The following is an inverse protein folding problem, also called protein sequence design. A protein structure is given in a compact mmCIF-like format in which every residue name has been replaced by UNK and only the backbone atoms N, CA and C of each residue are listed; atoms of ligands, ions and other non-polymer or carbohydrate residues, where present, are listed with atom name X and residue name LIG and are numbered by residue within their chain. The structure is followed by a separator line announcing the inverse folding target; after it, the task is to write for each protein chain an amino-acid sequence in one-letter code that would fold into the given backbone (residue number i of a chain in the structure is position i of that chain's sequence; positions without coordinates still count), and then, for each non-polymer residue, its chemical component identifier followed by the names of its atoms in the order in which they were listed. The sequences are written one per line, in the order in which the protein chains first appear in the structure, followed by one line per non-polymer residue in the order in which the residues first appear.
data_IF_107154636557
#
_entry.id   IF_107154636557
#
_cell.length_a   1.000
_cell.length_b   1.000
_cell.length_c   1.000
_cell.angle_alpha   90.00
_cell.angle_beta   90.00
_cell.angle_gamma   90.00
#
_symmetry.space_group_name_H-M   'P 1'
#
loop_
_entity.id
_entity.type
_entity.pdbx_description
1 polymer ?
#
# COMPACT_ATOMS: atom_id res chain seq x y z
N UNK A 1 10.41 -9.57 5.71
CA UNK A 1 9.18 -8.82 6.63
C UNK A 1 8.38 -8.26 5.40
N UNK A 2 6.73 -8.58 6.48
CA UNK A 2 6.12 -7.94 5.76
C UNK A 2 5.66 -6.70 6.49
N UNK A 3 5.16 -5.78 5.64
CA UNK A 3 4.09 -4.30 5.62
C UNK A 3 2.75 -4.85 5.45
N UNK A 4 1.89 -4.52 6.45
CA UNK A 4 0.70 -4.68 6.48
C UNK A 4 -0.13 -2.79 6.43
N UNK A 5 -1.07 -3.12 5.77
CA UNK A 5 -1.28 -1.70 5.32
C UNK A 5 -2.99 -2.18 5.42
N UNK A 6 -3.73 -1.53 6.51
CA UNK A 6 -4.76 -1.72 6.74
C UNK A 6 -6.22 -1.37 6.23
N UNK A 7 -5.73 -0.30 5.01
CA UNK A 7 -6.63 0.22 4.43
C UNK A 7 -7.63 0.75 4.97
N UNK A 8 -7.87 2.17 4.44
CA UNK A 8 -8.83 3.08 5.11
C UNK A 8 -10.01 3.50 3.79
N UNK A 9 -11.21 3.61 4.06
CA UNK A 9 -12.25 4.14 3.10
C UNK A 9 -12.28 5.79 3.42
N UNK A 10 -11.12 6.22 2.74
CA UNK A 10 -11.17 7.89 2.52
C UNK A 10 -11.84 8.27 1.84
N UNK A 11 -13.36 7.69 1.14
CA UNK A 11 -14.14 8.48 0.97
C UNK A 11 -15.40 9.20 2.27
N UNK A 12 -14.75 8.31 3.12
CA UNK A 12 -15.19 8.98 4.80
C UNK A 12 -15.12 10.04 4.75
N UNK A 13 -13.75 10.44 4.30
CA UNK A 13 -12.82 12.02 4.71
C UNK A 13 -13.54 13.24 3.93
N UNK A 14 -14.43 12.98 2.91
CA UNK A 14 -14.89 14.41 2.56
C UNK A 14 -14.04 15.22 2.24
N UNK A 15 -14.49 16.79 2.34
CA UNK A 15 -13.63 17.58 2.10
C UNK A 15 -12.63 17.98 3.87
N UNK A 16 -12.27 17.28 4.48
CA UNK A 16 -12.04 17.46 5.70
C UNK A 16 -10.45 17.19 5.46
N UNK A 17 -9.72 18.59 5.35
CA UNK A 17 -8.18 18.31 5.20
C UNK A 17 -7.57 18.05 6.40
N UNK A 18 -7.74 18.09 7.44
CA UNK A 18 -6.97 17.40 8.74
C UNK A 18 -7.18 15.91 8.49
N UNK A 19 -8.39 15.17 7.74
CA UNK A 19 -8.24 13.75 8.20
C UNK A 19 -7.04 13.56 6.82
N UNK A 20 -7.06 13.93 5.86
CA UNK A 20 -6.44 13.97 4.73
C UNK A 20 -4.77 13.82 4.98
N UNK A 21 -4.35 14.93 5.56
CA UNK A 21 -3.09 15.15 6.06
C UNK A 21 -2.86 14.18 7.24
N UNK A 22 -3.54 13.61 8.34
CA UNK A 22 -3.22 12.57 8.77
C UNK A 22 -3.14 11.38 8.27
N UNK A 23 -3.69 11.11 7.04
CA UNK A 23 -3.69 9.69 6.73
C UNK A 23 -2.42 9.76 5.57
N UNK A 24 -2.07 10.77 5.14
CA UNK A 24 -1.00 10.87 4.12
C UNK A 24 0.63 11.26 5.72
N UNK A 25 -0.19 11.66 6.24
CA UNK A 25 1.56 11.83 7.38
C UNK A 25 2.03 9.71 7.67
N UNK A 26 0.52 9.29 8.18
CA UNK A 26 0.52 7.64 8.64
C UNK A 26 1.14 6.92 7.46
N UNK A 27 0.68 7.03 6.26
CA UNK A 27 1.36 6.39 4.84
C UNK A 27 2.67 7.01 4.55
N UNK A 28 3.54 7.95 5.03
CA UNK A 28 4.79 7.99 5.19
C UNK A 28 5.37 7.43 6.41
N UNK A 29 4.77 7.75 7.69
CA UNK A 29 5.18 6.96 8.63
C UNK A 29 5.57 5.53 8.83
N UNK A 30 4.67 4.78 7.91
CA UNK A 30 4.42 3.09 7.76
C UNK A 30 5.39 3.27 7.16
N UNK A 31 5.44 3.85 5.88
CA UNK A 31 6.97 3.53 4.71
C UNK A 31 7.81 3.56 5.24
N UNK A 32 8.62 4.72 6.04
CA UNK A 32 9.76 4.79 6.68
C UNK A 32 9.85 3.41 7.65
N UNK A 33 9.08 2.85 8.38
CA UNK A 33 9.15 2.04 9.15
C UNK A 33 8.96 0.64 8.54
N UNK A 34 8.81 0.78 7.41
CA UNK A 34 8.97 -0.67 6.54
C UNK A 34 9.95 -0.61 5.69
N UNK A 35 11.13 0.58 5.35
CA UNK A 35 12.09 0.63 4.85
C UNK A 35 13.07 0.13 5.94
N UNK A 36 13.35 0.61 6.96
CA UNK A 36 13.84 0.60 8.14
C UNK A 36 13.96 -1.02 8.33
N UNK A 37 12.92 -1.49 8.75
CA UNK A 37 12.44 -3.03 8.60
C UNK A 37 13.04 -3.80 7.35
N UNK A 38 13.22 -3.61 6.21
CA UNK A 38 13.81 -4.52 5.14
C UNK A 38 12.30 -4.85 5.07
N UNK A 39 11.36 -4.43 5.20
CA UNK A 39 10.20 -5.08 4.18
C UNK A 39 9.91 -5.28 2.90
N UNK A 40 9.47 -6.56 2.80
CA UNK A 40 9.52 -7.05 0.95
C UNK A 40 8.30 -7.39 0.23
N UNK A 41 7.24 -7.61 1.26
CA UNK A 41 5.99 -8.22 1.05
C UNK A 41 5.19 -7.18 1.92
N UNK A 42 3.80 -6.72 0.66
CA UNK A 42 2.55 -5.79 1.33
C UNK A 42 1.69 -6.98 1.12
N UNK A 43 0.76 -6.77 2.43
CA UNK A 43 -0.50 -6.91 2.37
C UNK A 43 -1.47 -5.99 2.66
N UNK A 44 -2.37 -6.06 2.53
CA UNK A 44 -3.81 -5.19 2.61
C UNK A 44 -4.67 -6.48 2.83
N UNK A 45 -5.67 -4.86 3.36
CA UNK A 45 -7.05 -5.82 4.26
C UNK A 45 -8.03 -5.39 2.77
N UNK A 46 -7.70 -4.83 1.33
CA UNK A 46 -8.45 -4.89 0.38
C UNK A 46 -7.74 -5.26 -0.67
N UNK A 47 -7.78 -6.19 -1.57
CA UNK A 47 -7.24 -7.77 -2.36
C UNK A 47 -6.93 -6.25 -3.65
N UNK A 48 -7.66 -5.35 -4.12
CA UNK A 48 -7.31 -4.49 -5.20
C UNK A 48 -6.05 -4.00 -4.54
N UNK A 49 -5.69 -3.64 -3.54
CA UNK A 49 -4.35 -2.82 -3.27
C UNK A 49 -3.09 -3.83 -3.63
N UNK A 50 -3.46 -4.79 -2.78
CA UNK A 50 -2.24 -6.35 -3.07
C UNK A 50 -2.47 -6.91 -4.21
N UNK A 51 -3.31 -7.01 -4.99
CA UNK A 51 -3.37 -8.16 -6.01
C UNK A 51 -3.31 -9.80 -5.04
N UNK A 52 -3.87 -9.74 -4.19
CA UNK A 52 -4.26 -10.99 -3.20
C UNK A 52 -4.75 -12.45 -4.29
N UNK A 53 -5.68 -12.13 -4.86
CA UNK A 53 -6.22 -12.72 -5.54
C UNK A 53 -5.47 -12.91 -6.82
N UNK A 54 -4.61 -12.64 -7.59
CA UNK A 54 -3.88 -13.12 -8.48
C UNK A 54 -2.78 -14.00 -7.56
N UNK A 55 -2.31 -13.20 -6.88
CA UNK A 55 -1.55 -13.62 -6.06
C UNK A 55 -1.39 -15.14 -5.48
N UNK A 56 -2.83 -14.85 -5.32
CA UNK A 56 -3.07 -16.77 -4.36
C UNK A 56 -3.06 -17.62 -5.62
N UNK A 57 -3.57 -17.20 -6.71
CA UNK A 57 -3.40 -18.36 -8.20
C UNK A 57 -2.16 -18.52 -8.60
N UNK A 58 -1.26 -17.73 -8.15
CA UNK A 58 -0.05 -18.04 -8.45
C UNK A 58 0.35 -19.17 -7.73
N UNK A 59 0.09 -18.64 -6.38
CA UNK A 59 1.20 -19.63 -5.32
C UNK A 59 0.65 -21.12 -5.74
N UNK A 60 -0.73 -21.49 -6.10
CA UNK A 60 -1.85 -22.37 -6.67
C UNK A 60 -1.36 -23.49 -7.63
N UNK A 61 -0.33 -22.62 -8.33
CA UNK A 61 -0.08 -22.54 -9.72
C UNK A 61 1.39 -23.53 -9.63
N UNK A 62 2.02 -24.36 -10.71
CA UNK A 62 2.97 -25.23 -10.65
C UNK A 62 4.02 -24.27 -10.84
N UNK A 63 5.28 -24.10 -9.65
CA UNK A 63 6.48 -23.33 -9.61
C UNK A 63 7.71 -24.24 -9.72
N UNK A 64 8.71 -23.23 -10.33
CA UNK A 64 9.70 -24.42 -10.76
C UNK A 64 10.70 -23.77 -9.26
N UNK A 65 11.66 -24.62 -8.84
CA UNK A 65 12.33 -24.57 -7.71
C UNK A 65 13.17 -23.34 -8.59
N UNK A 66 13.68 -22.33 -7.13
CA UNK A 66 13.89 -21.32 -7.04
C UNK A 66 13.36 -19.91 -7.16
N UNK A 67 12.20 -19.87 -7.73
CA UNK A 67 11.00 -19.12 -8.13
C UNK A 67 10.74 -18.27 -6.95
N UNK A 68 10.86 -16.96 -6.94
CA UNK A 68 10.19 -16.21 -5.89
C UNK A 68 9.01 -16.29 -5.38
N UNK A 69 8.51 -16.37 -4.19
CA UNK A 69 7.51 -16.43 -3.65
C UNK A 69 6.38 -15.15 -4.22
N UNK A 70 5.21 -15.45 -4.66
CA UNK A 70 4.36 -14.17 -5.51
C UNK A 70 3.96 -13.03 -4.65
N UNK A 71 3.94 -12.99 -3.51
CA UNK A 71 4.20 -11.79 -2.03
C UNK A 71 5.28 -11.21 -2.22
N UNK A 72 6.27 -11.89 -2.62
CA UNK A 72 7.73 -11.26 -2.30
C UNK A 72 8.01 -10.15 -3.86
N UNK A 73 7.53 -8.62 -3.33
CA UNK A 73 7.52 -7.93 -4.43
C UNK A 73 8.67 -7.12 -3.73
N UNK A 74 9.59 -7.01 -3.03
CA UNK A 74 11.10 -6.75 -3.05
C UNK A 74 10.76 -5.06 -2.26
N UNK A 75 11.63 -4.61 -1.36
CA UNK A 75 11.58 -3.13 -1.12
C UNK A 75 11.41 -1.64 -1.58
N UNK A 76 11.79 -2.30 -2.64
CA UNK A 76 11.46 -1.00 -3.84
C UNK A 76 10.24 -0.91 -4.04
N UNK A 77 9.61 -2.14 -4.22
CA UNK A 77 8.09 -1.91 -4.45
C UNK A 77 7.34 -2.03 -3.45
N UNK A 78 7.55 -2.25 -2.15
CA UNK A 78 7.00 -1.52 -1.03
C UNK A 78 7.08 0.03 -0.72
N UNK A 79 8.21 0.32 -1.08
CA UNK A 79 8.50 1.78 -1.03
C UNK A 79 7.13 2.50 -2.20
N UNK A 80 6.94 1.98 -3.17
CA UNK A 80 6.50 2.62 -4.26
C UNK A 80 4.98 2.44 -3.71
N UNK A 81 4.69 1.64 -3.31
CA UNK A 81 3.21 1.20 -2.75
C UNK A 81 2.69 2.72 -1.59
N UNK A 82 3.57 2.69 -0.39
CA UNK A 82 3.19 3.64 0.05
C UNK A 82 3.43 5.21 -0.38
N UNK A 83 4.51 5.92 -1.11
CA UNK A 83 4.61 6.51 -2.21
C UNK A 83 3.31 7.25 -2.81
N UNK A 84 2.62 6.00 -3.44
CA UNK A 84 1.75 6.26 -4.25
C UNK A 84 0.23 6.28 -3.39
N UNK A 85 0.27 5.72 -2.27
CA UNK A 85 -0.82 6.12 -1.40
C UNK A 85 -0.93 7.40 -0.72
N UNK A 86 0.26 7.79 -0.66
CA UNK A 86 0.55 9.20 0.06
C UNK A 86 0.16 10.42 -1.21
N UNK A 87 0.53 10.15 -2.11
CA UNK A 87 0.43 10.93 -3.47
C UNK A 87 -0.72 11.41 -3.63
N UNK A 88 -1.59 9.69 -4.29
CA UNK A 88 -3.14 9.80 -4.36
C UNK A 88 -3.72 10.45 -3.33
N UNK A 89 -3.83 10.13 -1.73
CA UNK A 89 -4.30 10.92 -0.55
C UNK A 89 -4.27 12.56 -0.95
N UNK A 90 -3.06 12.87 -1.13
CA UNK A 90 -2.84 14.60 -1.42
C UNK A 90 -3.48 15.29 -2.44
N UNK A 91 -3.32 13.84 -3.74
CA UNK A 91 -4.19 14.55 -4.90
C UNK A 91 -5.86 14.78 -4.87
N UNK A 92 -6.31 13.98 -4.06
CA UNK A 92 -7.76 13.81 -3.68
C UNK A 92 -7.91 15.24 -2.63
N UNK A 93 -7.11 15.32 -2.03
CA UNK A 93 -7.42 16.24 -0.81
C UNK A 93 -7.40 17.76 -1.48
N UNK A 94 -6.63 17.85 -2.60
CA UNK A 94 -6.29 18.83 -3.69
C UNK A 94 -7.49 18.97 -4.25
N UNK A 95 -8.16 18.16 -4.85
CA UNK A 95 -9.44 18.10 -6.00
C UNK A 95 -10.40 18.58 -5.13
N UNK A 96 -10.81 17.82 -3.59
CA UNK A 96 -11.76 18.43 -3.01
C UNK A 96 -12.03 19.83 -2.32
N UNK A 97 -10.49 20.08 -2.17
CA UNK A 97 -10.57 21.61 -2.05
C UNK A 97 -10.91 22.82 -3.15
N UNK A 98 -10.87 22.36 -4.19
CA UNK A 98 -10.79 23.24 -5.47
C UNK A 98 -12.14 23.35 -6.03
N UNK A 99 -12.81 22.71 -5.18
CA UNK A 99 -14.69 22.61 -5.51
C UNK A 99 -15.85 23.88 -4.49
#
# INVERSE_FOLDING_TARGET
MVAYSGGTLTGAFGANAARWDEYVASQRTIGKVAADAGATVILSNHSEYDGAYTKARLIAAPRQVGEVHPFIVGAEAVQRYFTVMAECALASKLRLAAR
#
